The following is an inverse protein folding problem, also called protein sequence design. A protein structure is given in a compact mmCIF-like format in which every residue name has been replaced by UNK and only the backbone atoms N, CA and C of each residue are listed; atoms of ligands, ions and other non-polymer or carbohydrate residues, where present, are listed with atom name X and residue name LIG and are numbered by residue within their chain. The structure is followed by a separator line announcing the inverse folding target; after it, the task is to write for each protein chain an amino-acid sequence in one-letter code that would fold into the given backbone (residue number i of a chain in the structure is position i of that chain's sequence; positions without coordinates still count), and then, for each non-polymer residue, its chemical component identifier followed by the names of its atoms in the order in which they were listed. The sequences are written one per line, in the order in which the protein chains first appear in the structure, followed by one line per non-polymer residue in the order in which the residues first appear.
data_IF_530002870826
#
_entry.id   IF_530002870826
#
_cell.length_a   1.000
_cell.length_b   1.000
_cell.length_c   1.000
_cell.angle_alpha   90.00
_cell.angle_beta   90.00
_cell.angle_gamma   90.00
#
_symmetry.space_group_name_H-M   'P 1'
#
loop_
_entity.id
_entity.type
_entity.pdbx_description
1 polymer ?
#
# COMPACT_ATOMS: atom_id res chain seq x y z
N UNK A 1 4.42 3.22 -11.60
CA UNK A 1 3.81 1.55 -10.95
C UNK A 1 2.97 2.45 -9.92
N UNK A 2 2.11 1.96 -9.32
CA UNK A 2 1.21 2.12 -7.24
C UNK A 2 1.83 1.22 -6.86
N UNK A 3 1.76 1.65 -5.39
CA UNK A 3 2.56 0.35 -4.19
C UNK A 3 2.11 0.23 -3.13
N UNK A 4 1.11 -0.17 -3.24
CA UNK A 4 -0.32 -0.43 -2.14
C UNK A 4 0.40 -0.81 -0.77
N UNK A 5 -0.42 -0.12 0.29
CA UNK A 5 -0.21 -0.66 1.70
C UNK A 5 -1.00 -1.90 1.87
N UNK A 6 -1.04 -1.94 2.97
CA UNK A 6 -1.97 -3.03 3.67
C UNK A 6 -3.24 -2.94 3.48
N UNK A 7 -3.38 -1.79 4.02
CA UNK A 7 -4.92 -1.32 4.61
C UNK A 7 -5.64 -1.25 3.24
N UNK A 8 -4.86 -1.07 2.19
CA UNK A 8 -5.84 -1.25 1.01
C UNK A 8 -6.86 -2.48 0.37
N UNK A 9 -5.94 -3.94 1.09
CA UNK A 9 -6.44 -4.97 0.79
C UNK A 9 -7.74 -5.50 1.69
N UNK A 10 -7.30 -4.89 2.98
CA UNK A 10 -8.15 -4.96 4.04
C UNK A 10 -9.27 -4.07 3.98
N UNK A 11 -9.09 -3.00 3.66
CA UNK A 11 -10.41 -2.14 3.47
C UNK A 11 -10.97 -2.27 2.77
N UNK A 12 -10.30 -3.26 1.60
CA UNK A 12 -11.27 -3.22 0.19
C UNK A 12 -11.92 -4.67 0.48
N UNK A 13 -12.02 -5.47 0.87
CA UNK A 13 -12.32 -6.56 2.15
C UNK A 13 -13.67 -6.49 2.09
N UNK A 14 -13.20 -5.57 3.94
CA UNK A 14 -14.32 -5.03 4.80
C UNK A 14 -15.50 -4.53 4.02
N UNK A 15 -15.22 -3.60 2.90
CA UNK A 15 -16.10 -2.60 2.61
C UNK A 15 -16.28 -2.86 0.83
N UNK A 16 -16.14 -2.11 0.25
CA UNK A 16 -16.62 -2.21 -1.36
C UNK A 16 -16.13 -3.11 -2.39
N UNK A 17 -15.12 -3.65 -1.69
CA UNK A 17 -14.68 -5.05 -2.83
C UNK A 17 -14.24 -5.88 -1.70
N UNK A 18 -15.75 -6.74 -1.17
CA UNK A 18 -15.48 -8.05 -0.39
C UNK A 18 -15.75 -8.92 -1.96
N UNK A 19 -14.91 -9.98 -0.54
CA UNK A 19 -14.64 -11.19 -2.20
C UNK A 19 -15.92 -11.97 -2.87
N UNK A 20 -17.14 -11.97 -2.29
CA UNK A 20 -18.40 -12.77 -2.49
C UNK A 20 -19.11 -11.47 -3.45
N UNK A 21 -19.27 -10.11 -2.83
CA UNK A 21 -20.01 -8.99 -3.58
C UNK A 21 -19.25 -8.65 -5.10
N UNK A 22 -17.72 -8.54 -4.85
CA UNK A 22 -17.35 -7.72 -6.21
C UNK A 22 -15.82 -8.53 -6.16
N UNK A 23 -16.03 -9.52 -6.36
CA UNK A 23 -14.54 -10.42 -6.72
C UNK A 23 -13.94 -9.48 -7.72
N UNK A 24 -14.39 -8.62 -8.62
CA UNK A 24 -13.86 -7.73 -10.26
C UNK A 24 -12.21 -6.78 -9.52
N UNK A 25 -12.35 -6.45 -8.18
CA UNK A 25 -11.20 -5.08 -7.88
C UNK A 25 -10.26 -6.38 -7.82
N UNK A 26 -10.40 -7.62 -7.34
CA UNK A 26 -9.34 -8.50 -7.04
C UNK A 26 -8.77 -9.23 -8.68
N UNK A 27 -9.58 -9.51 -9.12
CA UNK A 27 -9.44 -9.57 -10.47
C UNK A 27 -8.55 -8.89 -11.40
N UNK A 28 -8.84 -7.35 -10.78
CA UNK A 28 -8.54 -6.20 -11.85
C UNK A 28 -6.88 -6.06 -11.15
N UNK A 29 -6.73 -6.32 -9.44
CA UNK A 29 -5.37 -6.25 -9.24
C UNK A 29 -3.95 -7.26 -9.65
N UNK A 30 -4.78 -8.61 -10.05
CA UNK A 30 -4.13 -9.64 -10.75
C UNK A 30 -3.57 -9.24 -11.68
N UNK A 31 -5.04 -8.58 -13.07
CA UNK A 31 -4.35 -8.00 -14.16
C UNK A 31 -3.76 -6.87 -14.20
N UNK A 32 -3.57 -5.59 -13.11
CA UNK A 32 -2.51 -4.56 -12.84
C UNK A 32 -1.32 -5.17 -12.49
N UNK A 33 -1.43 -5.89 -12.03
CA UNK A 33 0.02 -6.12 -11.46
C UNK A 33 1.05 -7.27 -12.59
N UNK A 34 0.32 -7.97 -13.81
CA UNK A 34 0.59 -8.62 -14.73
C UNK A 34 1.15 -7.80 -15.65
N UNK A 35 0.49 -6.15 -15.78
CA UNK A 35 0.90 -5.48 -16.82
C UNK A 35 1.71 -4.27 -16.09
N UNK A 36 2.10 -4.63 -14.69
CA UNK A 36 3.51 -4.03 -14.11
C UNK A 36 3.03 -2.05 -13.72
N UNK A 37 1.21 -2.44 -13.68
CA UNK A 37 0.58 -0.99 -12.99
C UNK A 37 0.47 -1.18 -11.06
N UNK A 38 0.28 -1.89 -10.80
CA UNK A 38 0.41 -2.23 -9.02
C UNK A 38 1.37 -3.34 -8.69
N UNK A 39 1.54 -3.09 -7.55
CA UNK A 39 2.28 -4.34 -6.73
C UNK A 39 2.39 -3.94 -5.13
N UNK A 40 2.87 -4.53 -4.64
CA UNK A 40 3.29 -3.99 -2.98
C UNK A 40 4.56 -5.16 -2.96
N UNK A 41 5.01 -4.80 -1.15
CA UNK A 41 6.33 -5.34 -0.61
C UNK A 41 6.12 -6.60 -0.14
N UNK A 42 7.25 -7.16 0.13
CA UNK A 42 7.43 -8.33 1.11
C UNK A 42 6.75 -7.96 2.51
N UNK A 43 7.14 -7.15 2.68
CA UNK A 43 7.03 -6.41 4.70
C UNK A 43 5.61 -6.10 4.41
N UNK A 44 4.71 -6.06 3.41
CA UNK A 44 3.22 -5.62 3.24
C UNK A 44 2.74 -6.97 3.31
N UNK A 45 3.14 -7.88 2.40
CA UNK A 45 2.58 -9.39 2.49
C UNK A 45 2.89 -9.93 4.00
N UNK A 46 3.89 -9.87 4.64
CA UNK A 46 4.23 -10.02 5.88
C UNK A 46 3.12 -10.30 6.56
N UNK A 47 2.66 -9.05 7.04
CA UNK A 47 1.28 -8.14 7.83
C UNK A 47 0.21 -8.56 7.08
N UNK A 48 -0.35 -9.00 5.98
CA UNK A 48 -1.85 -9.62 5.90
C UNK A 48 -2.03 -10.95 5.52
N UNK A 49 -0.47 -12.02 6.01
CA UNK A 49 -0.72 -13.36 6.46
C UNK A 49 -0.62 -13.65 8.08
N UNK A 50 -0.51 -12.44 8.47
CA UNK A 50 -0.71 -12.66 10.16
C UNK A 50 -2.80 -13.06 10.29
N UNK A 51 -3.27 -12.21 9.59
CA UNK A 51 -4.86 -12.21 9.88
C UNK A 51 -5.54 -13.76 9.70
N UNK A 52 -4.77 -14.60 8.65
CA UNK A 52 -5.51 -16.05 8.00
C UNK A 52 -7.01 -15.92 8.03
N UNK A 53 -7.50 -14.59 7.02
CA UNK A 53 -8.57 -14.46 6.62
C UNK A 53 -8.57 -13.96 4.72
N UNK A 54 -9.60 -14.40 4.21
CA UNK A 54 -9.43 -13.83 2.79
C UNK A 54 -8.64 -12.57 2.40
N UNK A 55 -8.06 -12.27 2.78
CA UNK A 55 -7.09 -11.44 2.22
C UNK A 55 -6.06 -12.15 2.20
N UNK A 56 -5.43 -12.73 3.55
CA UNK A 56 -4.25 -13.92 3.73
C UNK A 56 -3.92 -14.57 2.51
N UNK A 57 -5.45 -15.78 2.00
CA UNK A 57 -5.66 -16.20 0.71
C UNK A 57 -5.24 -15.86 -0.30
N UNK A 58 -5.25 -14.74 -0.55
CA UNK A 58 -5.21 -14.14 -2.15
C UNK A 58 -3.98 -13.59 -2.40
N UNK A 59 -3.02 -13.69 -0.99
CA UNK A 59 -1.93 -12.82 -1.10
C UNK A 59 -0.71 -14.66 -1.29
N UNK A 60 -1.69 -15.41 -0.33
CA UNK A 60 -1.01 -16.94 -0.69
C UNK A 60 -1.19 -17.40 -1.95
N UNK A 61 -2.40 -16.99 -2.75
CA UNK A 61 -2.03 -17.16 -4.30
C UNK A 61 -1.51 -16.56 -5.23
N UNK A 62 -1.07 -15.13 -5.19
CA UNK A 62 -0.88 -14.49 -5.58
C UNK A 62 0.38 -14.05 -4.90
N UNK A 63 1.96 -14.38 -5.10
CA UNK A 63 2.81 -14.56 -4.30
C UNK A 63 4.13 -13.25 -5.35
N UNK A 64 3.69 -13.42 -6.40
CA UNK A 64 4.53 -12.73 -7.26
C UNK A 64 3.97 -10.33 -6.70
N UNK A 65 2.77 -10.97 -7.12
CA UNK A 65 2.78 -9.08 -6.37
C UNK A 65 3.34 -8.67 -5.77
N UNK A 66 4.20 -9.13 -4.92
CA UNK A 66 4.98 -8.93 -3.45
C UNK A 66 5.98 -8.80 -3.81
N UNK A 67 7.05 -7.56 -4.25
CA UNK A 67 8.25 -7.23 -4.27
C UNK A 67 9.51 -7.54 -3.07
N UNK A 68 10.41 -8.10 -2.85
CA UNK A 68 11.69 -7.77 -1.97
C UNK A 68 11.97 -6.27 -2.23
N UNK A 69 12.16 -5.99 -0.95
CA UNK A 69 13.04 -4.63 -1.08
C UNK A 69 14.66 -4.39 -1.69
N UNK A 70 15.05 -4.24 -2.97
CA UNK A 70 15.95 -3.88 -3.26
C UNK A 70 17.14 -2.81 -2.58
N UNK A 71 18.03 -3.25 -2.87
CA UNK A 71 19.73 -2.32 -2.33
C UNK A 71 19.25 -0.77 -2.87
N UNK A 72 18.55 -0.05 -3.88
CA UNK A 72 18.85 1.09 -4.39
C UNK A 72 17.73 1.71 -3.23
N UNK A 73 16.61 1.10 -2.88
CA UNK A 73 15.70 1.94 -1.88
C UNK A 73 16.50 1.95 -0.47
N UNK A 74 17.52 1.59 -0.13
CA UNK A 74 17.85 1.91 1.61
C UNK A 74 18.90 2.94 1.20
N UNK A 75 19.22 3.48 -0.31
CA UNK A 75 19.78 4.77 -0.02
C UNK A 75 19.40 6.25 0.31
N UNK A 76 17.62 5.82 0.56
CA UNK A 76 16.34 6.61 1.09
C UNK A 76 16.40 6.87 2.55
N UNK A 77 17.38 5.60 3.11
CA UNK A 77 16.82 5.65 4.34
C UNK A 77 17.12 6.38 5.45
N UNK A 78 18.42 6.78 5.38
CA UNK A 78 19.01 7.82 5.75
C UNK A 78 18.64 9.70 6.03
N UNK A 79 17.84 9.76 4.46
CA UNK A 79 16.69 10.90 4.50
C UNK A 79 15.86 10.93 5.47
N UNK A 80 14.80 9.83 5.18
CA UNK A 80 13.85 9.22 5.72
C UNK A 80 13.65 9.27 7.37
N UNK A 81 14.86 8.99 8.10
CA UNK A 81 15.29 8.84 9.31
C UNK A 81 15.42 9.94 9.83
N UNK A 82 15.92 11.11 9.08
CA UNK A 82 16.75 11.92 9.53
C UNK A 82 15.55 13.08 10.00
N UNK A 83 14.67 13.02 8.29
CA UNK A 83 13.33 13.89 8.38
C UNK A 83 12.32 13.47 9.66
N UNK A 84 12.12 12.45 9.59
CA UNK A 84 11.54 11.82 11.33
C UNK A 84 12.09 12.33 12.49
N UNK A 85 13.50 11.88 12.83
CA UNK A 85 14.07 12.74 13.60
C UNK A 85 14.09 14.43 14.23
N UNK A 86 13.81 14.73 13.09
CA UNK A 86 14.06 16.44 12.99
C UNK A 86 12.79 16.95 13.30
N UNK A 87 11.46 15.90 13.10
CA UNK A 87 9.82 16.77 12.97
C UNK A 87 9.00 16.19 14.18
N UNK A 88 10.03 16.56 15.16
CA UNK A 88 9.41 16.43 16.49
C UNK A 88 8.59 15.62 16.77
N UNK A 89 8.85 13.91 16.46
CA UNK A 89 8.06 12.60 16.33
C UNK A 89 8.46 12.19 18.14
N UNK A 90 7.77 11.40 19.14
CA UNK A 90 8.34 11.13 19.80
C UNK A 90 8.87 10.18 19.60
N UNK A 91 10.28 9.48 20.59
CA UNK A 91 10.92 8.55 20.13
C UNK A 91 10.37 7.22 19.64
N UNK A 92 9.10 6.49 20.55
CA UNK A 92 8.35 5.79 20.44
C UNK A 92 7.94 5.15 18.94
N UNK A 93 7.63 6.60 18.17
CA UNK A 93 6.81 6.60 16.93
C UNK A 93 7.82 6.56 15.81
N UNK A 94 9.28 7.09 16.27
CA UNK A 94 10.47 7.21 15.15
C UNK A 94 10.65 5.19 15.08
N UNK A 95 11.13 5.06 16.05
CA UNK A 95 11.51 3.70 16.10
C UNK A 95 10.45 2.71 16.12
N UNK A 96 9.62 3.05 15.82
CA UNK A 96 8.44 1.91 15.09
C UNK A 96 8.63 2.10 13.57
N UNK A 97 8.86 3.16 13.23
CA UNK A 97 8.85 3.52 11.66
C UNK A 97 9.85 2.80 11.39
N UNK A 98 10.76 2.75 11.61
CA UNK A 98 12.60 2.88 11.40
C UNK A 98 12.58 1.61 11.71
N UNK A 99 11.85 0.39 12.65
CA UNK A 99 12.45 -0.69 12.45
C UNK A 99 11.76 -1.58 12.03
N UNK A 100 12.18 -1.51 10.15
CA UNK A 100 11.44 -2.72 9.52
C UNK A 100 10.18 -2.55 9.19
N UNK A 101 9.21 -1.57 9.58
CA UNK A 101 7.88 -1.28 9.41
C UNK A 101 7.49 -1.32 7.69
N UNK A 102 6.53 -1.67 7.63
CA UNK A 102 6.04 -1.55 5.92
C UNK A 102 6.00 -0.23 5.43
N UNK A 103 5.41 0.92 6.42
CA UNK A 103 4.76 1.49 5.83
C UNK A 103 6.66 2.44 5.49
N UNK A 104 7.67 2.12 5.80
CA UNK A 104 9.06 3.11 6.11
C UNK A 104 9.78 2.16 4.61
N UNK A 105 9.08 1.03 4.16
CA UNK A 105 9.74 0.31 3.35
C UNK A 105 9.33 1.17 1.84
N UNK A 106 7.69 1.08 1.79
CA UNK A 106 7.22 1.10 1.14
C UNK A 106 7.88 3.29 0.44
N UNK A 107 7.68 3.84 1.07
CA UNK A 107 7.99 5.12 0.81
C UNK A 107 9.37 5.38 0.48
N UNK A 108 10.26 4.43 0.93
CA UNK A 108 11.88 4.29 0.45
C UNK A 108 11.83 3.81 -0.78
N UNK A 109 10.69 2.87 -1.05
CA UNK A 109 10.78 1.90 -2.67
C UNK A 109 10.18 3.05 -3.01
N UNK A 110 9.29 3.34 -3.29
CA UNK A 110 8.53 4.26 -3.95
C UNK A 110 9.59 5.16 -4.33
N UNK A 111 10.40 5.85 -3.46
CA UNK A 111 11.20 7.17 -3.84
C UNK A 111 12.50 6.62 -4.76
N UNK A 112 13.08 5.26 -4.88
CA UNK A 112 13.63 4.79 -5.50
C UNK A 112 13.42 4.70 -7.07
N UNK A 113 11.82 4.31 -6.87
CA UNK A 113 11.68 3.82 -8.49
C UNK A 113 10.37 4.61 -9.25
N UNK A 114 10.01 6.02 -8.05
CA UNK A 114 9.21 7.01 -8.72
C UNK A 114 7.77 6.38 -8.90
N UNK A 115 7.81 5.66 -7.86
CA UNK A 115 6.31 5.21 -7.85
C UNK A 115 5.18 5.73 -6.75
N UNK A 116 3.74 5.87 -7.05
CA UNK A 116 3.28 6.18 -6.20
C UNK A 116 2.46 5.46 -5.10
N UNK A 117 2.66 5.80 -3.76
CA UNK A 117 2.18 5.05 -2.85
C UNK A 117 0.66 4.80 -2.42
N UNK A 118 0.07 3.85 -2.47
CA UNK A 118 -1.62 3.54 -2.20
C UNK A 118 -2.26 3.10 -1.08
N UNK A 119 -2.51 4.36 0.06
CA UNK A 119 -2.83 3.93 1.11
C UNK A 119 -4.13 5.06 1.69
N UNK A 120 -5.26 3.99 2.19
CA UNK A 120 -6.06 4.87 3.17
C UNK A 120 -5.86 6.08 4.39
N UNK A 121 -4.79 6.02 4.72
CA UNK A 121 -4.16 7.36 5.62
C UNK A 121 -4.19 8.48 5.48
N UNK A 122 -4.71 9.03 5.96
CA UNK A 122 -4.82 10.58 5.95
C UNK A 122 -3.71 11.36 6.95
N UNK A 123 -3.33 12.53 6.23
CA UNK A 123 -2.38 13.46 6.65
C UNK A 123 -2.31 13.77 7.63
N UNK A 124 -1.68 13.82 8.83
CA UNK A 124 -1.73 14.37 9.94
C UNK A 124 -0.75 15.11 11.08
N UNK A 125 -0.03 15.82 9.98
CA UNK A 125 1.27 16.54 10.13
C UNK A 125 1.52 17.15 11.81
N UNK A 126 0.66 17.47 12.26
CA UNK A 126 0.95 17.93 14.11
C UNK A 126 0.67 16.48 15.04
N UNK A 127 0.35 15.80 14.64
CA UNK A 127 0.47 14.63 15.56
C UNK A 127 1.97 13.46 15.61
N UNK A 128 2.39 13.88 16.75
CA UNK A 128 3.57 13.35 17.27
C UNK A 128 3.93 12.00 17.57
N UNK A 129 2.60 11.39 18.06
CA UNK A 129 2.49 9.91 17.98
C UNK A 129 2.84 8.75 17.05
N UNK A 130 2.59 9.24 16.03
CA UNK A 130 2.86 8.04 14.72
C UNK A 130 3.14 9.03 13.85
N UNK A 131 3.94 8.27 12.44
CA UNK A 131 4.03 8.69 11.56
C UNK A 131 3.39 8.35 10.71
N UNK A 132 2.68 9.19 9.69
CA UNK A 132 1.98 8.65 8.56
C UNK A 132 2.47 8.71 7.44
N UNK A 133 1.89 7.67 6.43
CA UNK A 133 2.00 7.41 5.01
C UNK A 133 2.46 9.02 4.12
N UNK A 134 1.14 9.53 4.60
CA UNK A 134 1.33 10.58 3.56
C UNK A 134 1.92 11.39 3.20
N UNK A 135 1.84 11.85 4.95
CA UNK A 135 3.42 13.14 5.22
C UNK A 135 4.81 12.38 5.17
N UNK A 136 5.27 10.83 5.33
CA UNK A 136 6.39 10.97 5.11
C UNK A 136 6.56 10.87 3.13
N UNK A 137 5.62 10.40 2.35
CA UNK A 137 5.64 10.38 1.01
C UNK A 137 6.18 11.76 0.60
N UNK A 138 5.46 12.98 1.20
CA UNK A 138 5.53 14.23 0.90
C UNK A 138 6.76 14.35 1.15
N UNK A 139 7.48 13.84 2.32
CA UNK A 139 8.79 14.65 2.86
C UNK A 139 10.03 14.44 1.92
N UNK A 140 9.17 12.76 1.45
CA UNK A 140 10.37 12.43 0.21
C UNK A 140 10.19 13.33 -1.42
N UNK A 141 8.99 13.40 -1.54
CA UNK A 141 8.34 13.65 -2.71
C UNK A 141 8.31 12.89 -3.41
N UNK A 142 7.24 11.69 -3.07
CA UNK A 142 6.72 10.70 -3.12
C UNK A 142 5.24 11.15 -3.39
N UNK A 143 4.62 10.65 -4.39
CA UNK A 143 3.18 11.11 -4.67
C UNK A 143 2.38 9.42 -3.86
N UNK A 144 1.47 10.30 -2.73
CA UNK A 144 0.44 9.32 -2.13
C UNK A 144 -1.36 8.99 -2.58
N UNK A 145 -2.00 8.37 -2.41
CA UNK A 145 -3.13 8.29 -3.33
C UNK A 145 -4.15 7.53 -2.66
N UNK A 146 -5.11 7.83 -2.87
CA UNK A 146 -6.03 6.61 -2.23
C UNK A 146 -6.82 4.97 -3.41
N UNK A 147 -7.07 4.41 -2.67
CA UNK A 147 -7.76 3.65 -3.56
C UNK A 147 -8.62 3.80 -4.75
N UNK A 148 -9.31 5.06 -4.70
CA UNK A 148 -10.05 5.01 -5.90
C UNK A 148 -9.41 6.16 -6.66
N UNK A 149 -8.89 7.26 -6.70
CA UNK A 149 -7.80 7.76 -7.20
C UNK A 149 -6.62 6.95 -7.89
N UNK A 150 -6.14 5.97 -7.60
CA UNK A 150 -5.63 5.14 -8.02
C UNK A 150 -6.84 4.14 -9.05
N UNK A 151 -7.66 3.89 -8.85
CA UNK A 151 -8.61 3.20 -9.93
C UNK A 151 -9.01 3.95 -11.02
N UNK A 152 -9.56 5.48 -10.63
CA UNK A 152 -9.53 6.90 -11.92
C UNK A 152 -8.19 6.73 -12.50
N UNK A 153 -7.20 6.88 -11.79
CA UNK A 153 -5.64 7.22 -12.84
C UNK A 153 -5.29 5.75 -13.71
N UNK A 154 -5.74 4.59 -13.22
CA UNK A 154 -5.94 3.60 -14.11
C UNK A 154 -6.77 3.39 -15.21
N UNK A 155 -7.51 4.18 -15.05
CA UNK A 155 -8.75 3.98 -16.19
C UNK A 155 -10.01 2.27 -15.86
N UNK A 156 -9.39 2.04 -15.01
CA UNK A 156 -9.97 1.03 -14.11
C UNK A 156 -11.88 1.02 -14.12
N UNK A 157 -12.53 0.30 -14.77
CA UNK A 157 -13.36 -0.12 -14.67
C UNK A 157 -14.30 -1.56 -14.43
N UNK A 158 -15.36 -1.72 -13.52
CA UNK A 158 -15.89 -2.84 -12.26
C UNK A 158 -16.98 -2.96 -12.86
N UNK A 159 -17.46 -3.87 -14.20
CA UNK A 159 -18.66 -4.14 -14.35
C UNK A 159 -19.33 -5.54 -13.51
N UNK A 160 -20.59 -4.99 -13.08
CA UNK A 160 -21.26 -6.55 -12.90
C UNK A 160 -21.16 -7.74 -13.94
N UNK A 161 -21.07 -8.71 -13.39
CA UNK A 161 -20.88 -9.79 -14.26
C UNK A 161 -22.86 -9.87 -14.85
N UNK A 162 -22.99 -10.02 -16.10
CA UNK A 162 -24.51 -10.34 -16.92
C UNK A 162 -24.40 -12.19 -16.74
N UNK A 163 -25.47 -11.93 -16.25
CA UNK A 163 -26.09 -13.10 -15.89
C UNK A 163 -27.58 -12.95 -15.57
N UNK A 164 -28.48 -12.71 -16.57
CA UNK A 164 -30.06 -12.91 -16.42
C UNK A 164 -30.03 -13.71 -14.67
N UNK A 165 -31.11 -12.69 -14.06
CA UNK A 165 -31.69 -13.14 -13.10
C UNK A 165 -30.78 -12.30 -11.89
N UNK A 166 -31.55 -10.98 -11.65
CA UNK A 166 -31.63 -10.76 -10.39
C UNK A 166 -32.89 -11.41 -9.95
N UNK A 167 -32.90 -12.52 -8.76
CA UNK A 167 -33.55 -13.45 -8.07
C UNK A 167 -34.07 -14.83 -8.99
#
# INVERSE_FOLDING_TARGET
MFLLDANVFIEAKNRYYAFDIAPGFWDWLEKAHSSSIACSLDAVRKELLVKEDEVSKWVKDNPSFFRPLDKGATRHFQELTSWATSNGFNQSAIQQFTSNDADYLLVAYAREHQHTVVSHEVSHPTRRRKIFIPDACRAMGVESVDTFDMLRKTGAQLDLRSKDRLF
#
